data_IF_159346499811
#
_entry.id   IF_159346499811
#
_cell.length_a   1.000
_cell.length_b   1.000
_cell.length_c   1.000
_cell.angle_alpha   90.00
_cell.angle_beta   90.00
_cell.angle_gamma   90.00
#
_symmetry.space_group_name_H-M   'P 1'
#
loop_
_entity.id
_entity.type
_entity.pdbx_description
1 polymer ?
#
# COMPACT_ATOMS: atom_id res chain seq x y z
N UNK A 1 6.48 -1.85 -3.49
CA UNK A 1 6.59 -0.36 -3.48
C UNK A 1 5.28 -0.48 -2.75
N UNK A 2 5.73 1.01 -2.30
CA UNK A 2 4.44 1.25 -0.51
C UNK A 2 3.92 2.21 -1.47
N UNK A 3 2.37 2.29 -1.28
CA UNK A 3 1.28 3.10 -2.04
C UNK A 3 0.49 3.83 -0.64
N UNK A 4 -0.02 4.78 -0.89
CA UNK A 4 -0.96 5.14 -0.12
C UNK A 4 -2.47 5.60 -0.56
N UNK A 5 -3.29 4.93 -0.70
CA UNK A 5 -5.01 5.07 -1.36
C UNK A 5 -5.79 5.72 -0.69
N UNK A 6 -6.26 6.92 -0.59
CA UNK A 6 -7.08 8.21 -0.01
C UNK A 6 -8.73 7.30 -0.22
N UNK A 7 -8.98 6.38 -0.98
CA UNK A 7 -10.28 5.45 -1.61
C UNK A 7 -9.95 3.77 -1.53
N UNK A 8 -11.15 3.19 -1.50
CA UNK A 8 -11.26 2.13 -1.99
C UNK A 8 -11.36 1.47 -3.09
N UNK A 9 -10.64 0.73 -3.33
CA UNK A 9 -10.59 0.22 -5.15
C UNK A 9 -9.42 -0.83 -5.18
N UNK A 10 -10.84 -1.45 -6.35
CA UNK A 10 -10.19 -2.72 -6.49
C UNK A 10 -9.34 -3.22 -7.75
N UNK A 11 -8.29 -3.82 -7.83
CA UNK A 11 -7.32 -3.91 -8.88
C UNK A 11 -7.31 -5.72 -9.51
N UNK A 12 -7.81 -5.71 -10.39
CA UNK A 12 -7.75 -7.39 -10.58
C UNK A 12 -6.18 -7.23 -11.80
N UNK A 13 -5.35 -7.99 -11.36
CA UNK A 13 -4.44 -9.10 -11.88
C UNK A 13 -4.16 -10.24 -12.82
N UNK A 14 -3.02 -10.11 -13.44
CA UNK A 14 -3.29 -11.43 -14.62
C UNK A 14 -3.28 -12.47 -13.76
N UNK A 15 -3.90 -13.72 -13.93
CA UNK A 15 -4.12 -14.75 -13.56
C UNK A 15 -4.97 -14.99 -12.08
N UNK A 16 -5.82 -14.02 -12.31
CA UNK A 16 -7.06 -14.35 -11.05
C UNK A 16 -6.58 -13.67 -9.16
N UNK A 17 -5.16 -13.06 -9.82
CA UNK A 17 -4.75 -12.17 -8.65
C UNK A 17 -5.65 -10.42 -8.18
N UNK A 18 -6.33 -10.52 -7.52
CA UNK A 18 -6.85 -9.31 -7.21
C UNK A 18 -5.63 -8.39 -5.72
N UNK A 19 -6.24 -7.45 -6.59
CA UNK A 19 -5.66 -6.31 -4.67
C UNK A 19 -6.82 -5.56 -5.02
N UNK A 20 -6.82 -5.49 -3.44
CA UNK A 20 -7.98 -4.63 -2.96
C UNK A 20 -7.28 -3.20 -1.90
N UNK A 21 -7.64 -1.83 -2.31
CA UNK A 21 -7.04 -1.18 -1.26
C UNK A 21 -8.44 -0.60 -0.60
N UNK A 22 -7.93 -0.19 0.63
CA UNK A 22 -9.36 0.88 1.71
C UNK A 22 -8.54 2.21 1.72
N UNK A 23 -9.77 3.08 2.03
CA UNK A 23 -9.62 4.74 2.29
C UNK A 23 -8.48 4.79 3.12
N UNK A 24 -7.70 5.36 3.42
CA UNK A 24 -6.27 5.14 3.96
C UNK A 24 -5.49 4.35 4.10
N UNK A 25 -5.39 2.98 3.01
CA UNK A 25 -4.14 2.01 3.11
C UNK A 25 -3.06 2.83 2.70
N UNK A 26 -2.34 2.17 3.35
CA UNK A 26 -0.95 2.72 3.61
C UNK A 26 -0.21 1.34 3.66
N UNK A 27 0.47 0.71 2.46
CA UNK A 27 0.81 -0.79 2.53
C UNK A 27 1.83 -0.85 1.72
N UNK A 28 2.55 -2.37 1.49
CA UNK A 28 3.14 -2.97 0.00
C UNK A 28 2.36 -3.20 -0.85
N UNK A 29 2.39 -2.05 -2.31
CA UNK A 29 1.61 -3.08 -3.15
C UNK A 29 2.81 -3.79 -4.10
N UNK A 30 1.75 -5.02 -4.70
CA UNK A 30 1.99 -6.00 -5.38
C UNK A 30 3.03 -5.09 -6.95
N UNK A 31 4.45 -5.86 -7.09
CA UNK A 31 4.59 -5.15 -8.25
C UNK A 31 4.26 -4.91 -9.68
N UNK A 32 3.39 -6.35 -9.93
CA UNK A 32 2.38 -6.53 -10.96
C UNK A 32 1.28 -5.37 -11.03
N UNK A 33 1.11 -4.04 -10.16
CA UNK A 33 -0.18 -3.35 -9.66
C UNK A 33 0.60 -2.26 -10.40
N UNK A 34 1.79 -1.67 -10.23
CA UNK A 34 2.49 -0.70 -11.40
C UNK A 34 2.16 -0.51 -12.85
N UNK A 35 2.07 -2.15 -13.01
CA UNK A 35 1.64 -2.37 -14.85
C UNK A 35 0.38 -2.60 -15.28
N UNK A 36 -0.79 -1.99 -14.30
CA UNK A 36 -2.17 -1.92 -14.41
C UNK A 36 -2.59 -0.38 -15.07
N UNK A 37 -2.78 -0.49 -15.72
CA UNK A 37 -3.64 0.86 -16.44
C UNK A 37 -4.42 1.51 -15.42
N UNK A 38 -5.51 1.07 -14.83
CA UNK A 38 -6.20 1.34 -14.10
C UNK A 38 -5.44 1.94 -12.49
N UNK A 39 -4.33 1.32 -12.25
CA UNK A 39 -3.50 1.64 -11.33
C UNK A 39 -3.26 2.99 -11.76
N UNK A 40 -2.55 3.27 -12.80
CA UNK A 40 -1.86 4.31 -13.61
C UNK A 40 -3.16 5.43 -13.52
N UNK A 41 -4.30 5.38 -13.68
CA UNK A 41 -5.13 6.18 -13.65
C UNK A 41 -5.49 6.56 -12.25
N UNK A 42 -5.47 5.56 -11.12
CA UNK A 42 -5.78 6.06 -10.10
C UNK A 42 -4.41 7.28 -9.03
N UNK A 43 -3.20 7.06 -10.02
CA UNK A 43 -1.90 7.65 -9.31
C UNK A 43 -2.09 9.10 -10.05
N UNK A 44 -2.62 9.13 -11.76
CA UNK A 44 -2.96 10.30 -12.12
C UNK A 44 -4.04 11.30 -11.09
N UNK A 45 -5.13 10.88 -10.97
CA UNK A 45 -6.29 11.36 -10.36
C UNK A 45 -6.19 11.55 -8.81
N UNK A 46 -4.33 11.41 -8.32
CA UNK A 46 -4.22 11.28 -7.15
C UNK A 46 -5.04 10.74 -6.10
N UNK A 47 -6.05 10.03 -5.94
CA UNK A 47 -6.93 8.81 -5.29
C UNK A 47 -5.73 7.96 -4.84
N UNK A 48 -4.95 7.27 -5.81
CA UNK A 48 -3.44 6.65 -4.60
C UNK A 48 -2.03 7.50 -5.05
N UNK A 49 -1.09 7.43 -4.16
CA UNK A 49 0.10 8.42 -4.23
C UNK A 49 0.77 7.11 -3.64
N UNK A 50 2.07 7.46 -4.30
CA UNK A 50 3.67 6.49 -4.00
C UNK A 50 4.48 6.81 -2.52
N UNK A 51 4.54 6.28 -1.85
CA UNK A 51 4.96 6.76 -0.56
C UNK A 51 6.36 6.16 -0.82
N UNK A 52 7.55 6.52 -0.94
CA UNK A 52 8.83 5.92 -1.41
C UNK A 52 9.64 5.18 -0.33
N UNK A 53 8.83 4.66 1.19
CA UNK A 53 8.74 4.18 2.48
C UNK A 53 7.91 4.25 2.97
N UNK A 54 7.55 3.43 3.34
CA UNK A 54 6.63 3.64 4.81
C UNK A 54 7.69 4.26 6.01
N UNK A 55 6.89 5.30 6.61
CA UNK A 55 7.92 6.05 7.69
C UNK A 55 8.32 4.82 8.83
N UNK A 56 9.10 4.65 8.48
CA UNK A 56 10.08 3.50 8.83
C UNK A 56 9.05 2.74 10.12
N UNK A 57 8.75 1.75 9.65
CA UNK A 57 7.73 1.12 10.93
C UNK A 57 8.67 1.05 11.78
N UNK A 58 8.41 2.05 13.05
CA UNK A 58 8.91 2.17 14.32
C UNK A 58 8.87 1.01 15.08
N UNK A 59 10.04 -0.02 14.47
CA UNK A 59 10.42 -0.87 15.32
C UNK A 59 10.53 0.27 16.57
N UNK A 60 9.45 0.27 17.26
CA UNK A 60 8.64 0.15 19.13
C UNK A 60 9.85 -0.72 19.20
N UNK A 61 11.23 -0.70 19.92
CA UNK A 61 12.08 -1.46 20.86
C UNK A 61 10.34 -2.00 21.47
N UNK A 62 9.91 -3.23 21.73
CA UNK A 62 8.95 -3.37 22.43
C UNK A 62 9.34 -3.41 23.78
N UNK A 63 8.04 -2.22 24.29
CA UNK A 63 8.55 -1.52 24.98
C UNK A 63 8.31 -2.55 26.77
N UNK A 64 8.54 -3.17 27.36
CA UNK A 64 8.83 -3.78 28.60
C UNK A 64 8.62 -5.55 28.19
N UNK A 65 9.64 -6.19 28.43
CA UNK A 65 9.70 -6.62 30.22
C UNK A 65 10.94 -6.95 30.85
N UNK A 66 11.08 -5.64 31.76
CA UNK A 66 12.37 -6.25 32.59
C UNK A 66 11.48 -7.04 33.51
N UNK A 67 12.10 -8.20 33.49
CA UNK A 67 11.36 -8.68 34.53
C UNK A 67 12.72 -8.95 35.09
N UNK A 68 13.29 -8.31 36.71
CA UNK A 68 13.35 -8.60 38.20
C UNK A 68 14.73 -10.18 38.13
#
# INVERSE_FOLDING_TARGET
>A
MFIHATAARHFGGGKGITFDTKPDFLGEAPDWLKDNDYFKACVSDKTITYVGAPPVAVTKPAAKSAKK
#
